data_IF_327490109866
#
_entry.id   IF_327490109866
#
_cell.length_a   1.000
_cell.length_b   1.000
_cell.length_c   1.000
_cell.angle_alpha   90.00
_cell.angle_beta   90.00
_cell.angle_gamma   90.00
#
_symmetry.space_group_name_H-M   'P 1'
#
loop_
_entity.id
_entity.type
_entity.pdbx_description
1 polymer ?
#
# COMPACT_ATOMS: atom_id res chain seq x y z
N UNK A 1 -0.92 20.75 3.45
CA UNK A 1 -0.37 21.28 3.10
C UNK A 1 0.88 20.90 2.57
N UNK A 2 2.25 20.52 3.65
CA UNK A 2 3.79 19.89 3.62
C UNK A 2 3.54 18.48 2.50
N UNK A 3 2.39 18.01 3.05
CA UNK A 3 2.59 16.82 1.82
C UNK A 3 2.65 16.83 0.35
N UNK A 4 1.95 17.87 -0.19
CA UNK A 4 1.60 18.60 -1.01
C UNK A 4 3.17 19.33 -2.14
N UNK A 5 3.63 19.94 -1.09
CA UNK A 5 5.07 20.65 -0.88
C UNK A 5 5.71 19.80 -1.36
N UNK A 6 6.16 18.61 -0.81
CA UNK A 6 7.07 18.05 -0.30
C UNK A 6 6.97 16.83 -1.31
N UNK A 7 5.77 15.95 -2.25
CA UNK A 7 5.83 15.82 -3.40
C UNK A 7 6.34 16.32 -4.92
N UNK A 8 5.68 18.00 -4.68
CA UNK A 8 6.47 19.02 -5.65
C UNK A 8 7.77 18.95 -5.67
N UNK A 9 8.20 19.16 -4.99
CA UNK A 9 9.81 19.35 -4.34
C UNK A 9 10.04 17.98 -5.11
N UNK A 10 9.49 16.54 -4.38
CA UNK A 10 10.64 15.28 -5.30
C UNK A 10 10.33 15.25 -6.47
N UNK A 11 8.83 15.67 -7.29
CA UNK A 11 9.24 15.75 -8.79
C UNK A 11 9.91 16.30 -9.48
N UNK A 12 10.17 17.48 -8.51
CA UNK A 12 11.62 18.79 -8.97
C UNK A 12 12.52 18.00 -9.23
N UNK A 13 13.53 17.42 -7.91
CA UNK A 13 14.65 17.14 -7.97
C UNK A 13 14.78 15.75 -8.70
N UNK A 14 13.49 15.10 -8.80
CA UNK A 14 13.70 14.16 -10.00
C UNK A 14 13.97 13.98 -11.38
N UNK A 15 12.76 15.07 -11.88
CA UNK A 15 13.38 15.77 -13.21
C UNK A 15 14.82 16.21 -13.12
N UNK A 16 15.13 17.12 -12.32
CA UNK A 16 16.86 17.50 -12.75
C UNK A 16 17.51 16.48 -12.46
N UNK A 17 17.22 15.44 -11.60
CA UNK A 17 18.29 13.91 -11.43
C UNK A 17 18.16 13.43 -12.87
N UNK A 18 16.96 12.85 -13.77
CA UNK A 18 17.31 12.31 -14.65
C UNK A 18 17.85 13.22 -15.85
N UNK A 19 18.00 14.58 -15.84
CA UNK A 19 18.18 15.61 -16.84
C UNK A 19 19.89 15.51 -17.03
N UNK A 20 20.45 15.48 -15.62
CA UNK A 20 21.74 15.10 -15.29
C UNK A 20 22.29 14.25 -15.41
N UNK A 21 21.83 13.18 -15.02
CA UNK A 21 22.31 11.85 -15.26
C UNK A 21 22.02 11.03 -16.96
N UNK A 22 21.61 12.06 -17.62
CA UNK A 22 21.01 11.47 -19.02
C UNK A 22 19.96 10.42 -19.22
N UNK A 23 19.11 9.94 -17.90
CA UNK A 23 18.63 8.96 -18.12
C UNK A 23 17.20 8.66 -18.38
N UNK A 24 16.83 9.90 -19.01
CA UNK A 24 15.39 9.90 -19.78
C UNK A 24 15.01 9.29 -20.60
N UNK A 25 14.12 8.56 -20.60
CA UNK A 25 13.40 7.39 -20.98
C UNK A 25 14.66 5.49 -20.65
N UNK A 26 15.08 5.95 -19.84
CA UNK A 26 16.23 4.76 -20.08
C UNK A 26 15.53 4.28 -18.32
N UNK A 27 14.73 3.31 -18.87
CA UNK A 27 14.24 2.32 -17.31
C UNK A 27 15.84 2.21 -16.32
N UNK A 28 15.49 1.71 -15.18
CA UNK A 28 16.09 1.38 -14.04
C UNK A 28 16.20 -0.33 -14.14
N UNK A 29 17.32 -0.66 -14.53
CA UNK A 29 17.61 -2.57 -14.22
C UNK A 29 17.96 -3.57 -13.26
N UNK A 30 17.61 -4.15 -12.68
CA UNK A 30 18.67 -5.00 -11.60
C UNK A 30 18.16 -4.21 -10.14
N UNK A 31 19.39 -3.87 -9.60
CA UNK A 31 19.68 -3.22 -8.32
C UNK A 31 18.94 -2.04 -8.21
N UNK A 32 19.72 -1.78 -9.31
CA UNK A 32 19.06 0.39 -9.49
C UNK A 32 17.67 0.61 -9.92
N UNK A 33 16.82 -0.54 -10.07
CA UNK A 33 14.98 -0.64 -10.34
C UNK A 33 14.68 -0.86 -8.80
N UNK A 34 15.22 -1.96 -7.82
CA UNK A 34 15.22 -2.35 -6.63
C UNK A 34 15.34 -0.80 -5.37
N UNK A 35 16.14 -0.31 -5.49
CA UNK A 35 16.98 0.60 -4.89
C UNK A 35 15.78 1.62 -4.95
N UNK A 36 15.39 2.16 -6.14
CA UNK A 36 14.21 3.14 -6.42
C UNK A 36 13.18 2.61 -6.29
N UNK A 37 12.78 1.78 -6.28
CA UNK A 37 11.71 1.57 -5.78
C UNK A 37 11.27 1.65 -4.57
N UNK A 38 12.62 0.89 -3.43
CA UNK A 38 12.64 1.10 -1.75
C UNK A 38 12.71 2.23 -1.91
N UNK A 39 13.67 3.40 -2.31
CA UNK A 39 13.38 5.00 -1.84
C UNK A 39 12.52 5.52 -2.26
N UNK A 40 10.91 5.02 -3.75
CA UNK A 40 10.18 5.83 -3.88
C UNK A 40 9.25 5.46 -2.64
N UNK A 41 9.02 4.32 -2.37
CA UNK A 41 8.40 3.34 -1.01
C UNK A 41 8.36 4.14 0.23
N UNK A 42 9.53 4.78 0.47
CA UNK A 42 9.81 4.72 1.78
C UNK A 42 9.67 6.41 1.70
N UNK A 43 9.74 7.11 1.19
CA UNK A 43 9.85 8.73 0.63
C UNK A 43 8.10 9.00 0.62
N UNK A 44 7.05 8.24 -0.04
CA UNK A 44 5.69 8.11 0.55
C UNK A 44 5.33 7.77 1.56
N UNK A 45 5.65 6.77 2.44
CA UNK A 45 5.23 6.29 3.30
C UNK A 45 5.72 7.85 4.36
N UNK A 46 7.27 8.08 4.35
CA UNK A 46 7.36 9.39 5.41
C UNK A 46 6.58 10.36 4.74
N UNK A 47 6.13 10.68 3.98
CA UNK A 47 4.72 11.64 3.60
C UNK A 47 3.98 11.47 4.03
N UNK A 48 3.20 10.26 4.23
CA UNK A 48 1.97 10.07 4.87
C UNK A 48 2.01 10.24 6.67
N UNK A 49 2.85 10.24 6.64
CA UNK A 49 3.21 10.73 8.47
C UNK A 49 2.61 12.56 8.77
N UNK A 50 2.87 12.80 7.76
CA UNK A 50 2.56 14.62 7.67
C UNK A 50 1.04 14.89 6.93
N UNK A 51 0.70 13.18 6.26
CA UNK A 51 -0.83 13.77 5.82
C UNK A 51 -1.76 12.94 6.98
N UNK A 52 -1.45 12.46 8.04
CA UNK A 52 -1.92 11.71 9.09
C UNK A 52 -2.27 11.99 10.44
N UNK A 53 -0.66 12.98 10.46
CA UNK A 53 -0.74 13.35 11.64
C UNK A 53 -1.58 14.60 12.04
N UNK A 54 -2.50 15.12 13.29
CA UNK A 54 -3.18 15.96 13.34
C UNK A 54 -2.28 17.60 13.62
N UNK A 55 -1.04 17.61 14.12
CA UNK A 55 -0.02 18.52 14.01
C UNK A 55 1.42 18.60 13.93
N UNK A 56 1.88 19.37 13.89
CA UNK A 56 3.87 19.00 13.80
C UNK A 56 4.57 18.54 14.66
N UNK A 57 3.46 17.83 16.24
CA UNK A 57 4.09 17.47 17.52
C UNK A 57 4.02 16.03 17.15
N UNK A 58 2.49 15.57 16.57
CA UNK A 58 2.67 14.41 16.29
C UNK A 58 3.59 13.65 15.40
N UNK A 59 4.02 14.16 14.41
CA UNK A 59 5.10 14.36 13.34
C UNK A 59 6.49 13.80 14.03
N UNK A 60 6.49 14.80 14.87
CA UNK A 60 8.08 14.72 15.62
C UNK A 60 7.60 13.59 17.01
N UNK A 61 7.01 13.44 17.16
CA UNK A 61 6.87 12.37 18.56
C UNK A 61 7.18 11.08 17.33
N UNK A 62 6.31 10.53 16.00
CA UNK A 62 6.24 9.49 15.39
C UNK A 62 7.66 9.19 14.99
N UNK A 63 8.42 10.27 14.22
CA UNK A 63 9.61 10.20 14.17
C UNK A 63 10.48 9.83 15.04
N UNK A 64 10.68 10.42 16.48
CA UNK A 64 11.62 10.30 17.55
C UNK A 64 11.15 8.77 18.05
N UNK A 65 9.76 8.36 17.95
CA UNK A 65 9.98 6.75 18.26
C UNK A 65 10.61 6.20 17.42
N UNK A 66 10.28 6.02 16.20
CA UNK A 66 11.28 5.37 14.89
C UNK A 66 12.22 5.46 14.86
N UNK A 67 13.41 6.52 15.39
CA UNK A 67 15.07 7.00 15.39
C UNK A 67 15.23 6.57 16.85
N UNK A 68 14.69 6.67 17.80
CA UNK A 68 15.33 6.81 19.39
C UNK A 68 14.80 6.03 20.12
N UNK A 69 12.89 5.79 19.67
CA UNK A 69 12.63 4.94 21.31
C UNK A 69 12.25 3.67 20.31
N UNK A 70 12.82 3.09 19.21
CA UNK A 70 12.35 1.73 18.67
C UNK A 70 12.04 0.80 19.83
N UNK A 71 11.09 -0.02 20.00
CA UNK A 71 11.34 -1.01 20.72
C UNK A 71 10.87 -2.60 19.71
N UNK A 72 12.16 -2.72 19.49
CA UNK A 72 11.96 -4.18 18.53
C UNK A 72 12.05 -5.55 19.49
N UNK A 73 11.93 -5.45 21.03
CA UNK A 73 11.22 -6.39 21.38
C UNK A 73 9.83 -6.82 21.52
N UNK A 74 8.72 -5.92 21.22
CA UNK A 74 8.03 -6.12 21.20
C UNK A 74 7.12 -6.13 19.59
N UNK A 75 7.79 -5.83 18.61
CA UNK A 75 7.53 -6.70 17.39
C UNK A 75 6.38 -8.31 17.43
N UNK A 76 7.17 -9.09 17.87
CA UNK A 76 6.35 -10.56 18.02
C UNK A 76 5.53 -10.10 18.69
N UNK A 77 5.00 -9.56 19.82
CA UNK A 77 3.82 -9.25 20.57
C UNK A 77 2.72 -8.56 19.83
N UNK A 78 3.31 -7.63 18.90
CA UNK A 78 2.19 -7.24 18.23
C UNK A 78 2.30 -7.89 16.67
N UNK A 79 2.84 -8.38 16.13
CA UNK A 79 2.48 -9.75 15.22
C UNK A 79 1.23 -10.29 15.99
N UNK A 80 1.26 -11.33 16.81
CA UNK A 80 0.15 -12.04 17.34
C UNK A 80 -0.84 -11.50 17.63
N UNK A 81 -1.01 -10.39 18.43
CA UNK A 81 -2.13 -9.96 18.93
C UNK A 81 -2.59 -9.06 17.41
N UNK A 82 -1.69 -8.47 16.39
CA UNK A 82 -3.16 -8.08 14.99
C UNK A 82 -2.39 -9.24 14.51
N UNK A 83 -2.61 -10.45 14.72
CA UNK A 83 -2.54 -11.27 13.46
C UNK A 83 -2.95 -11.62 12.51
N UNK A 84 -4.63 -10.91 12.42
CA UNK A 84 -5.81 -11.25 11.57
C UNK A 84 -5.89 -9.90 10.38
N UNK A 85 -4.55 -9.13 11.07
CA UNK A 85 -4.89 -7.66 10.26
C UNK A 85 -3.81 -8.16 9.16
N UNK A 86 -2.41 -8.82 9.81
CA UNK A 86 -1.33 -9.13 9.37
C UNK A 86 -1.69 -9.67 8.10
N UNK A 87 -2.46 -10.76 8.70
CA UNK A 87 -2.83 -11.85 7.81
C UNK A 87 -3.92 -11.43 5.98
N UNK A 88 -4.54 -10.32 6.42
CA UNK A 88 -5.53 -9.92 5.36
C UNK A 88 -4.36 -8.70 4.78
N UNK A 89 -3.60 -8.22 5.00
CA UNK A 89 -2.34 -7.18 4.90
C UNK A 89 -1.70 -8.46 3.58
N UNK A 90 -1.00 -9.52 4.32
CA UNK A 90 -0.23 -10.09 3.46
C UNK A 90 -1.01 -10.97 2.34
N UNK A 91 -2.49 -11.35 2.24
CA UNK A 91 -3.25 -12.09 1.47
C UNK A 91 -3.32 -10.72 0.45
N UNK A 92 -3.85 -9.62 0.94
CA UNK A 92 -3.99 -8.19 -0.38
C UNK A 92 -2.33 -8.09 -0.74
N UNK A 93 -1.49 -8.23 -0.31
CA UNK A 93 0.08 -8.18 -1.21
C UNK A 93 0.06 -9.32 -1.96
N UNK A 94 -0.21 -10.42 -1.75
CA UNK A 94 -0.07 -11.77 -2.23
C UNK A 94 -1.30 -11.51 -3.65
N UNK A 95 -2.31 -11.14 -3.46
CA UNK A 95 -3.30 -10.98 -4.67
C UNK A 95 -2.88 -9.77 -5.55
N UNK A 96 -1.83 -8.53 -4.72
CA UNK A 96 -1.68 -7.88 -6.01
C UNK A 96 -0.86 -8.50 -6.69
N UNK A 97 0.58 -9.22 -6.54
CA UNK A 97 1.56 -9.73 -6.91
C UNK A 97 1.13 -11.12 -7.66
N UNK A 98 0.05 -11.46 -8.08
CA UNK A 98 -0.76 -11.91 -8.76
C UNK A 98 -0.65 -11.57 -10.65
N UNK A 99 0.25 -12.42 -11.24
CA UNK A 99 0.41 -11.89 -12.51
C UNK A 99 -0.90 -11.83 -13.55
N UNK A 100 -1.22 -10.81 -14.44
CA UNK A 100 -2.20 -9.92 -15.03
C UNK A 100 -2.99 -12.06 -15.49
N UNK A 101 -1.77 -12.59 -16.29
CA UNK A 101 -2.43 -13.66 -16.98
C UNK A 101 -2.99 -14.96 -16.17
N UNK A 102 -2.72 -15.01 -14.60
CA UNK A 102 -3.41 -15.60 -14.04
C UNK A 102 -4.94 -15.18 -13.87
N UNK A 103 -5.36 -14.12 -13.31
CA UNK A 103 -6.71 -13.34 -13.36
C UNK A 103 -6.94 -13.47 -14.11
N UNK A 104 -6.58 -13.73 -15.69
CA UNK A 104 -7.13 -13.17 -17.35
C UNK A 104 -7.50 -15.29 -17.32
N UNK A 105 -6.95 -15.83 -16.82
CA UNK A 105 -7.11 -17.57 -16.82
C UNK A 105 -8.25 -17.42 -15.71
N UNK A 106 -8.57 -17.17 -14.48
CA UNK A 106 -9.44 -16.98 -13.90
C UNK A 106 -11.04 -16.74 -14.47
N UNK A 107 -10.88 -15.77 -15.21
CA UNK A 107 -12.00 -15.18 -15.68
C UNK A 107 -12.68 -15.97 -17.03
N UNK A 108 -11.69 -16.43 -17.71
CA UNK A 108 -11.68 -17.65 -18.70
C UNK A 108 -12.53 -18.78 -17.99
N UNK A 109 -12.73 -18.83 -17.09
CA UNK A 109 -12.79 -20.55 -16.40
C UNK A 109 -13.70 -19.96 -15.76
N UNK A 110 -14.20 -18.67 -15.41
CA UNK A 110 -15.83 -18.41 -14.81
C UNK A 110 -17.02 -18.18 -15.43
N UNK A 111 -16.14 -17.97 -16.87
CA UNK A 111 -17.05 -17.94 -17.70
C UNK A 111 -17.95 -18.94 -18.85
N UNK A 112 -16.71 -20.23 -18.46
CA UNK A 112 -17.24 -21.77 -19.04
C UNK A 112 -17.70 -22.49 -18.12
N UNK A 113 -18.07 -21.60 -16.56
CA UNK A 113 -18.53 -22.59 -15.60
C UNK A 113 -20.32 -22.65 -16.11
N UNK A 114 -21.07 -23.40 -16.27
CA UNK A 114 -22.59 -23.24 -16.01
C UNK A 114 -23.42 -22.01 -15.42
N UNK A 115 -24.37 -21.71 -15.75
CA UNK A 115 -24.99 -20.35 -14.92
C UNK A 115 -25.85 -20.69 -13.50
N UNK A 116 -25.89 -21.75 -13.39
CA UNK A 116 -25.95 -22.20 -11.84
C UNK A 116 -25.10 -22.42 -10.96
N UNK A 117 -23.64 -22.59 -11.33
CA UNK A 117 -22.61 -22.47 -10.74
C UNK A 117 -22.26 -21.17 -10.67
N UNK A 118 -22.41 -20.05 -11.39
CA UNK A 118 -21.93 -19.11 -11.23
C UNK A 118 -22.24 -18.38 -10.21
N UNK A 119 -24.21 -18.15 -10.83
CA UNK A 119 -25.13 -17.85 -9.42
C UNK A 119 -24.59 -18.08 -7.74
N UNK A 120 -24.59 -19.09 -7.75
CA UNK A 120 -24.23 -19.95 -6.79
C UNK A 120 -22.31 -18.54 -6.20
N UNK A 121 -21.37 -18.92 -6.92
CA UNK A 121 -20.34 -17.99 -6.67
C UNK A 121 -20.50 -16.81 -6.35
N UNK A 122 -21.32 -16.67 -7.06
CA UNK A 122 -21.80 -14.60 -6.94
C UNK A 122 -22.59 -14.43 -5.37
N UNK A 123 -23.51 -15.32 -5.57
CA UNK A 123 -24.16 -15.63 -4.28
C UNK A 123 -23.17 -15.69 -2.93
N UNK A 124 -21.89 -16.25 -3.03
CA UNK A 124 -21.05 -16.73 -2.03
C UNK A 124 -20.26 -15.70 -1.31
N UNK A 125 -19.96 -14.74 -2.91
CA UNK A 125 -18.71 -13.41 -2.62
C UNK A 125 -19.42 -11.77 -2.21
N UNK A 126 -21.02 -12.34 -2.46
CA UNK A 126 -22.12 -11.19 -2.13
C UNK A 126 -22.45 -11.43 -0.53
N UNK A 127 -22.31 -13.01 0.18
CA UNK A 127 -22.51 -13.09 1.66
C UNK A 127 -20.98 -12.94 2.32
N UNK A 128 -20.18 -13.15 0.99
CA UNK A 128 -18.82 -13.05 2.03
C UNK A 128 -18.49 -10.97 2.01
N UNK A 129 -18.79 -10.73 1.43
CA UNK A 129 -18.42 -8.89 1.25
C UNK A 129 -19.85 -8.22 2.52
N UNK A 130 -20.70 -8.72 2.44
CA UNK A 130 -21.78 -8.39 3.76
C UNK A 130 -21.40 -8.63 4.92
N UNK A 131 -20.65 -9.86 4.97
CA UNK A 131 -20.12 -10.41 6.23
C UNK A 131 -18.79 -8.99 6.58
N UNK A 132 -18.02 -8.85 5.47
CA UNK A 132 -16.73 -8.39 5.87
C UNK A 132 -16.99 -6.93 5.94
N UNK A 133 -18.50 -6.08 5.82
CA UNK A 133 -18.83 -4.77 6.25
C UNK A 133 -19.25 -4.77 7.59
N UNK A 134 -19.38 -5.95 8.60
CA UNK A 134 -19.64 -5.14 10.12
C UNK A 134 -18.45 -4.67 10.39
N UNK A 135 -17.02 -4.54 9.98
CA UNK A 135 -16.01 -3.56 10.14
C UNK A 135 -16.12 -2.16 9.55
N UNK A 136 -16.41 -1.44 10.87
CA UNK A 136 -16.51 -0.36 10.73
C UNK A 136 -15.60 0.35 9.69
N UNK A 137 -16.63 1.25 8.70
CA UNK A 137 -15.24 2.03 7.42
C UNK A 137 -15.15 2.92 8.11
N UNK A 138 -13.56 2.82 8.04
CA UNK A 138 -12.88 4.24 8.87
C UNK A 138 -12.88 5.17 7.33
N UNK A 139 -13.50 6.22 7.62
CA UNK A 139 -13.50 7.01 6.56
C UNK A 139 -12.19 7.30 5.50
N UNK A 140 -12.51 7.24 4.62
CA UNK A 140 -11.02 7.84 3.58
C UNK A 140 -10.74 9.16 4.15
N UNK A 141 -9.26 9.09 4.51
CA UNK A 141 -8.78 10.66 4.70
C UNK A 141 -9.15 11.77 4.01
N UNK A 142 -9.78 12.06 2.98
CA UNK A 142 -10.25 13.08 2.21
C UNK A 142 -11.31 13.02 2.66
N UNK A 143 -12.49 12.55 3.17
CA UNK A 143 -13.64 12.95 3.80
C UNK A 143 -13.67 13.19 5.28
N UNK A 144 -12.20 13.26 5.97
CA UNK A 144 -11.86 14.08 6.99
C UNK A 144 -11.55 15.37 7.12
N UNK A 145 -11.68 16.46 5.85
CA UNK A 145 -11.80 17.73 6.46
C UNK A 145 -12.67 18.84 6.23
#
# INVERSE_FOLDING_TARGET
MIWGALHGLALALHKLWMDISGTKGTEAKGFRRFLGQLLTFHFVCFCWIYFRATDLGQVNKMLYQIGFSFQASVIGAVLLGYKEVFLLMLLGFVVHWIPRRHKDHLADYFVQIPDLAKAFVIAVVVLLLFQARSAAIQPFIYFQF
#
